data_IF_436746277727
#
_entry.id   IF_436746277727
#
_cell.length_a   1.000
_cell.length_b   1.000
_cell.length_c   1.000
_cell.angle_alpha   90.00
_cell.angle_beta   90.00
_cell.angle_gamma   90.00
#
_symmetry.space_group_name_H-M   'P 1'
#
loop_
_entity.id
_entity.type
_entity.pdbx_description
1 polymer ?
#
# COMPACT_ATOMS: atom_id res chain seq x y z
N UNK A 1 2.46 -34.80 89.45
CA UNK A 1 3.68 -35.03 88.09
C UNK A 1 3.61 -36.01 87.45
N UNK A 2 3.53 -37.30 87.77
CA UNK A 2 3.29 -38.50 86.62
C UNK A 2 2.27 -37.59 85.70
N UNK A 3 1.07 -37.79 85.47
CA UNK A 3 -0.30 -37.54 84.44
C UNK A 3 0.28 -36.52 83.56
N UNK A 4 1.35 -35.36 83.81
CA UNK A 4 1.83 -34.57 82.79
C UNK A 4 3.16 -34.74 82.12
N UNK A 5 3.82 -36.22 82.59
CA UNK A 5 4.60 -36.80 82.14
C UNK A 5 4.08 -37.56 80.56
N UNK A 6 2.92 -38.24 81.03
CA UNK A 6 2.10 -39.04 80.34
C UNK A 6 1.52 -38.42 79.21
N UNK A 7 1.17 -37.05 79.50
CA UNK A 7 0.28 -36.33 78.32
C UNK A 7 1.02 -35.68 77.49
N UNK A 8 2.83 -35.06 78.01
CA UNK A 8 4.02 -34.97 77.28
C UNK A 8 4.25 -36.30 76.40
N UNK A 9 4.17 -37.05 76.61
CA UNK A 9 4.54 -38.41 76.09
C UNK A 9 3.59 -38.59 74.90
N UNK A 10 1.89 -38.82 75.24
CA UNK A 10 0.94 -38.83 74.20
C UNK A 10 1.49 -37.58 72.86
N UNK A 11 1.38 -36.57 73.56
CA UNK A 11 1.88 -35.21 72.77
C UNK A 11 3.21 -35.95 71.64
N UNK A 12 4.35 -36.38 72.10
CA UNK A 12 5.11 -36.40 71.50
C UNK A 12 4.78 -37.68 70.34
N UNK A 13 4.23 -38.41 70.63
CA UNK A 13 3.96 -40.01 70.10
C UNK A 13 3.21 -39.26 68.73
N UNK A 14 2.20 -38.18 69.68
CA UNK A 14 1.36 -37.70 68.28
C UNK A 14 2.14 -36.91 67.16
N UNK A 15 3.14 -36.21 67.90
CA UNK A 15 3.55 -34.58 66.73
C UNK A 15 4.84 -35.68 65.94
N UNK A 16 5.21 -36.53 66.47
CA UNK A 16 6.15 -38.02 65.22
C UNK A 16 4.88 -38.44 64.40
N UNK A 17 4.05 -39.18 65.20
CA UNK A 17 3.20 -39.52 63.87
C UNK A 17 2.81 -38.46 63.02
N UNK A 18 2.19 -37.24 63.14
CA UNK A 18 1.66 -35.87 62.08
C UNK A 18 3.22 -35.87 61.46
N UNK A 19 4.12 -35.84 61.84
CA UNK A 19 5.56 -35.42 61.01
C UNK A 19 5.72 -36.52 59.89
N UNK A 20 5.64 -37.52 60.59
CA UNK A 20 5.83 -38.89 59.53
C UNK A 20 4.98 -38.54 58.13
N UNK A 21 3.53 -38.26 58.95
CA UNK A 21 2.21 -38.41 57.77
C UNK A 21 2.90 -36.99 56.75
N UNK A 22 3.56 -36.03 57.31
CA UNK A 22 3.42 -34.66 55.92
C UNK A 22 4.54 -34.74 55.18
N UNK A 23 5.49 -35.50 54.80
CA UNK A 23 5.83 -36.09 53.49
C UNK A 23 5.00 -36.78 52.56
N UNK A 24 4.21 -37.32 53.18
CA UNK A 24 2.69 -38.10 51.84
C UNK A 24 1.86 -37.24 51.38
N UNK A 25 1.62 -36.21 52.61
CA UNK A 25 0.29 -34.80 52.41
C UNK A 25 1.12 -34.09 51.30
N UNK A 26 2.30 -33.83 51.25
CA UNK A 26 3.01 -32.94 50.63
C UNK A 26 3.41 -32.88 48.98
N UNK A 27 3.10 -34.39 49.19
CA UNK A 27 3.72 -35.20 47.75
C UNK A 27 2.28 -35.24 46.91
N UNK A 28 1.34 -35.91 47.76
CA UNK A 28 -0.24 -35.70 46.87
C UNK A 28 -0.87 -34.66 46.95
N UNK A 29 -0.27 -33.16 47.91
CA UNK A 29 -0.85 -31.55 47.37
C UNK A 29 -0.05 -31.19 46.31
N UNK A 30 1.62 -31.83 45.80
CA UNK A 30 2.25 -31.30 44.97
C UNK A 30 1.55 -31.86 43.90
N UNK A 31 1.45 -33.27 43.99
CA UNK A 31 0.63 -34.05 42.19
C UNK A 31 -0.23 -33.34 42.01
N UNK A 32 -1.44 -32.68 42.96
CA UNK A 32 -2.89 -31.86 42.69
C UNK A 32 -2.40 -30.69 42.46
N UNK A 33 -1.23 -29.83 42.62
CA UNK A 33 -1.22 -28.83 42.05
C UNK A 33 -0.50 -28.64 40.66
N UNK A 34 0.69 -29.85 40.35
CA UNK A 34 0.92 -30.14 39.08
C UNK A 34 0.05 -29.93 38.24
N UNK A 35 -0.97 -30.88 38.50
CA UNK A 35 -2.28 -31.26 37.15
C UNK A 35 -3.11 -29.88 36.94
N UNK A 36 -3.30 -29.19 38.60
CA UNK A 36 -3.82 -27.56 37.99
C UNK A 36 -3.10 -26.56 37.07
N UNK A 37 -1.64 -26.68 37.54
CA UNK A 37 -0.57 -26.16 36.32
C UNK A 37 -0.95 -26.33 34.90
N UNK A 38 -0.65 -27.86 34.93
CA UNK A 38 -1.21 -27.99 33.51
C UNK A 38 -2.54 -27.90 32.91
N UNK A 39 -3.33 -27.90 33.73
CA UNK A 39 -4.80 -27.75 32.94
C UNK A 39 -4.87 -26.36 33.15
N UNK A 40 -4.26 -25.44 33.95
CA UNK A 40 -3.94 -23.61 33.61
C UNK A 40 -3.39 -23.37 32.40
N UNK A 41 -2.41 -24.45 31.71
CA UNK A 41 -1.15 -24.10 30.96
C UNK A 41 -2.02 -24.29 29.50
N UNK A 42 -2.98 -25.67 29.59
CA UNK A 42 -3.93 -25.86 28.72
C UNK A 42 -4.82 -25.21 28.12
N UNK A 43 -5.22 -24.47 29.34
CA UNK A 43 -6.38 -23.15 29.26
C UNK A 43 -5.93 -22.35 28.38
N UNK A 44 -4.57 -21.45 29.02
CA UNK A 44 -4.23 -20.47 28.50
C UNK A 44 -3.53 -20.75 26.91
N UNK A 45 -3.18 -21.67 26.96
CA UNK A 45 -2.62 -22.35 25.44
C UNK A 45 -3.81 -22.03 24.09
N UNK A 46 -4.74 -22.70 24.50
CA UNK A 46 -6.56 -22.58 24.45
C UNK A 46 -6.78 -20.73 24.05
N UNK A 47 -6.84 -20.18 24.64
CA UNK A 47 -6.97 -18.63 24.96
C UNK A 47 -5.86 -18.01 24.03
N UNK A 48 -4.83 -18.51 23.76
CA UNK A 48 -3.96 -17.93 22.80
C UNK A 48 -4.00 -18.31 21.16
N UNK A 49 -4.57 -19.62 21.31
CA UNK A 49 -4.58 -20.38 19.92
C UNK A 49 -6.39 -19.18 19.48
N UNK A 50 -6.82 -19.29 20.35
CA UNK A 50 -8.25 -18.34 20.11
C UNK A 50 -8.15 -17.27 19.43
N UNK A 51 -7.08 -16.30 20.75
CA UNK A 51 -6.80 -15.06 20.19
C UNK A 51 -5.81 -14.94 18.81
N UNK A 52 -4.67 -15.76 18.23
CA UNK A 52 -4.36 -15.77 17.38
C UNK A 52 -5.27 -15.90 16.21
N UNK A 53 -6.24 -16.53 16.47
CA UNK A 53 -7.33 -16.58 15.31
C UNK A 53 -7.85 -15.81 14.33
N UNK A 54 -8.27 -15.13 15.59
CA UNK A 54 -9.08 -13.55 15.78
C UNK A 54 -8.05 -12.85 14.83
N UNK A 55 -6.67 -12.11 15.34
CA UNK A 55 -5.89 -11.84 15.07
C UNK A 55 -5.71 -12.00 13.46
N UNK A 56 -5.72 -13.42 12.95
CA UNK A 56 -5.29 -13.23 11.85
C UNK A 56 -6.13 -13.25 11.06
N UNK A 57 -7.67 -13.82 11.09
CA UNK A 57 -8.89 -12.83 10.81
C UNK A 57 -8.87 -11.48 10.02
N UNK A 58 -8.32 -10.63 11.17
CA UNK A 58 -8.08 -9.00 11.63
C UNK A 58 -7.40 -8.96 10.29
N UNK A 59 -6.30 -9.57 10.61
CA UNK A 59 -5.43 -9.57 9.25
C UNK A 59 -5.46 -9.80 7.85
N UNK A 60 -6.51 -11.10 7.61
CA UNK A 60 -6.80 -11.26 6.06
C UNK A 60 -7.63 -10.16 5.57
N UNK A 61 -8.59 -9.48 6.53
CA UNK A 61 -9.37 -8.23 5.94
C UNK A 61 -8.58 -7.58 5.65
N UNK A 62 -7.14 -7.03 7.03
CA UNK A 62 -6.63 -5.94 6.19
C UNK A 62 -5.71 -6.14 5.02
N UNK A 63 -5.10 -7.62 4.68
CA UNK A 63 -4.53 -7.97 3.65
C UNK A 63 -5.22 -7.06 2.01
N UNK A 64 -6.60 -8.15 2.51
CA UNK A 64 -7.99 -7.63 1.31
C UNK A 64 -7.67 -5.87 1.01
N UNK A 65 -8.16 -5.13 2.48
CA UNK A 65 -8.22 -3.76 2.09
C UNK A 65 -6.88 -2.89 1.39
N UNK A 66 -5.37 -3.50 1.78
CA UNK A 66 -4.36 -3.15 1.29
C UNK A 66 -4.28 -3.46 -0.35
N UNK A 67 -4.94 -4.76 -1.03
CA UNK A 67 -4.90 -5.23 -2.13
C UNK A 67 -6.27 -3.80 -2.89
N UNK A 68 -7.28 -3.42 -2.40
CA UNK A 68 -8.15 -2.75 -3.30
C UNK A 68 -7.76 -1.33 -3.11
N UNK A 69 -6.79 -1.08 -1.67
CA UNK A 69 -5.98 0.30 -1.89
C UNK A 69 -5.44 0.54 -3.14
N UNK A 70 -4.24 -0.41 -3.06
CA UNK A 70 -3.33 -0.64 -4.35
C UNK A 70 -4.21 -0.27 -5.38
N UNK A 71 -5.20 -1.08 -5.76
CA UNK A 71 -6.46 -0.92 -6.79
C UNK A 71 -6.65 0.29 -7.22
N UNK A 72 -7.32 1.13 -6.38
CA UNK A 72 -7.58 2.38 -6.35
C UNK A 72 -6.70 3.35 -6.56
N UNK A 73 -5.26 3.47 -5.87
CA UNK A 73 -4.54 3.80 -6.45
C UNK A 73 -4.11 3.88 -7.48
N UNK A 74 -3.79 2.79 -8.44
CA UNK A 74 -3.38 2.11 -9.54
C UNK A 74 -4.46 3.18 -10.33
N UNK A 75 -5.76 3.03 -9.86
CA UNK A 75 -7.25 3.59 -11.04
C UNK A 75 -6.76 5.11 -10.80
N UNK A 76 -6.57 5.63 -9.71
CA UNK A 76 -5.94 7.08 -9.57
C UNK A 76 -4.92 7.43 -10.50
N UNK A 77 -4.04 6.90 -10.51
CA UNK A 77 -2.82 7.37 -11.09
C UNK A 77 -3.21 7.25 -12.87
N UNK A 78 -3.89 6.37 -13.54
CA UNK A 78 -4.40 6.28 -14.93
C UNK A 78 -5.22 7.33 -14.83
N UNK A 79 -6.10 8.03 -14.12
CA UNK A 79 -6.97 9.42 -14.41
C UNK A 79 -6.25 10.10 -14.01
N UNK A 80 -5.23 10.34 -13.22
CA UNK A 80 -4.26 11.35 -13.26
C UNK A 80 -3.67 11.71 -14.08
N UNK A 81 -3.05 10.45 -14.95
CA UNK A 81 -2.09 10.23 -16.04
C UNK A 81 -3.04 11.16 -17.37
N UNK A 82 -4.42 10.52 -17.39
CA UNK A 82 -5.43 11.21 -18.36
C UNK A 82 -5.58 12.86 -18.20
N UNK A 83 -5.87 13.06 -16.99
CA UNK A 83 -5.93 14.48 -16.74
C UNK A 83 -4.60 15.62 -17.16
N UNK A 84 -3.33 14.93 -17.13
CA UNK A 84 -2.21 15.39 -17.17
C UNK A 84 -1.96 15.27 -19.23
N UNK A 85 -2.60 14.48 -19.45
CA UNK A 85 -2.41 14.62 -20.97
C UNK A 85 -3.50 15.63 -21.54
N UNK A 86 -4.95 16.13 -20.55
CA UNK A 86 -5.48 17.19 -21.00
C UNK A 86 -4.82 18.45 -20.71
N UNK A 87 -4.16 18.88 -19.43
CA UNK A 87 -3.57 19.82 -18.90
C UNK A 87 -2.59 19.91 -20.35
N UNK A 88 -1.59 19.12 -20.63
CA UNK A 88 -0.47 18.95 -21.64
C UNK A 88 -1.53 19.56 -23.70
N UNK A 89 -2.43 19.91 -23.43
CA UNK A 89 -3.82 20.11 -24.76
C UNK A 89 -3.78 21.30 -24.19
N UNK A 90 -4.53 21.51 -22.84
CA UNK A 90 -4.79 23.06 -23.01
C UNK A 90 -3.42 23.56 -23.05
N UNK A 91 -2.43 23.69 -22.50
CA UNK A 91 -1.02 24.35 -22.78
C UNK A 91 -0.45 24.53 -23.65
N UNK A 92 -0.71 23.22 -24.67
CA UNK A 92 -0.44 23.61 -26.32
C UNK A 92 -1.29 24.36 -26.73
N UNK A 93 -2.89 25.19 -26.78
CA UNK A 93 -3.76 25.70 -27.76
C UNK A 93 -3.29 26.81 -26.79
N UNK A 94 -3.02 27.06 -25.43
CA UNK A 94 -2.38 28.69 -25.25
C UNK A 94 -1.38 29.05 -25.52
N UNK A 95 -0.32 28.16 -26.03
CA UNK A 95 1.10 28.69 -26.64
C UNK A 95 1.22 28.93 -27.83
N UNK A 96 0.26 28.33 -28.76
CA UNK A 96 -0.42 28.38 -30.44
C UNK A 96 -0.59 30.09 -30.29
N UNK A 97 -1.85 30.26 -29.04
CA UNK A 97 -2.51 31.32 -29.32
C UNK A 97 -1.99 32.87 -28.74
N UNK A 98 -1.09 32.41 -27.55
CA UNK A 98 0.11 33.49 -27.13
C UNK A 98 0.49 34.63 -28.16
N UNK A 99 1.52 33.76 -29.00
CA UNK A 99 2.26 35.18 -29.84
C UNK A 99 1.43 35.71 -30.70
N UNK A 100 -0.07 34.87 -31.36
CA UNK A 100 -0.43 36.13 -32.09
C UNK A 100 -1.76 36.92 -31.00
N UNK A 101 -1.51 36.62 -29.85
CA UNK A 101 -2.44 37.78 -29.65
C UNK A 101 -1.63 39.15 -29.23
N UNK A 102 -0.19 38.51 -28.71
CA UNK A 102 0.56 39.36 -28.56
C UNK A 102 1.28 40.29 -29.68
N UNK A 103 1.29 39.47 -30.98
CA UNK A 103 1.37 40.52 -31.85
C UNK A 103 0.51 41.22 -32.81
N UNK A 104 -0.88 40.40 -32.67
CA UNK A 104 -2.06 41.74 -32.75
C UNK A 104 -2.56 42.87 -31.81
N UNK A 105 -1.81 42.82 -30.42
CA UNK A 105 -1.76 43.66 -29.60
C UNK A 105 -0.85 44.66 -29.87
N UNK A 106 0.60 44.16 -30.20
CA UNK A 106 1.08 45.56 -30.65
C UNK A 106 1.03 46.28 -32.08
N UNK A 107 0.22 45.45 -33.07
CA UNK A 107 -0.34 46.06 -34.21
C UNK A 107 -1.93 46.90 -33.86
N UNK A 108 -2.06 46.63 -33.36
CA UNK A 108 -3.57 47.46 -32.27
C UNK A 108 -3.04 49.23 -32.16
N UNK A 109 -1.93 48.87 -31.47
CA UNK A 109 -1.05 49.81 -31.35
C UNK A 109 -0.41 51.07 -31.47
N UNK A 110 -0.27 50.39 -32.85
CA UNK A 110 1.02 51.38 -33.96
C UNK A 110 -0.14 51.32 -35.52
N UNK A 111 -1.26 51.96 -35.17
CA UNK A 111 -2.32 52.57 -35.94
C UNK A 111 -2.21 51.50 -37.59
N UNK A 112 -2.29 50.30 -37.89
CA UNK A 112 -1.96 49.79 -39.19
C UNK A 112 -3.16 49.64 -40.05
N UNK A 113 -4.51 50.47 -39.00
CA UNK A 113 -6.07 50.58 -39.36
C UNK A 113 -6.02 51.96 -39.76
N UNK A 114 -6.05 52.29 -40.89
CA UNK A 114 -6.89 53.68 -41.01
C UNK A 114 -8.50 53.50 -41.13
N UNK A 115 -9.20 53.53 -40.32
CA UNK A 115 -10.37 53.70 -39.73
C UNK A 115 -11.25 54.99 -40.61
N UNK A 116 -10.39 56.05 -41.10
CA UNK A 116 -11.25 56.94 -42.01
C UNK A 116 -10.29 57.03 -43.98
N UNK A 117 -10.33 56.29 -44.46
CA UNK A 117 -10.19 56.52 -45.90
C UNK A 117 -10.80 57.83 -46.70
N UNK A 118 -9.79 58.91 -47.09
CA UNK A 118 -10.21 59.60 -48.29
C UNK A 118 -10.16 58.65 -49.32
N UNK A 119 -11.84 59.17 -50.73
CA UNK A 119 -12.35 58.65 -51.93
C UNK A 119 -11.35 58.14 -52.42
N UNK A 120 -10.92 56.56 -52.52
CA UNK A 120 -9.80 56.16 -53.58
C UNK A 120 -9.05 55.31 -52.65
N UNK A 121 -8.35 55.72 -51.23
CA UNK A 121 -7.56 54.85 -50.41
C UNK A 121 -7.90 53.76 -49.65
N UNK A 122 -7.32 52.37 -50.00
CA UNK A 122 -7.24 51.08 -49.00
C UNK A 122 -7.85 51.65 -48.00
N UNK A 123 -8.94 50.67 -47.25
CA UNK A 123 -9.26 51.02 -45.65
C UNK A 123 -8.34 49.91 -45.29
N UNK A 124 -7.54 48.88 -46.29
CA UNK A 124 -6.36 48.05 -45.67
C UNK A 124 -5.07 48.33 -45.87
N UNK A 125 -4.35 48.51 -45.15
CA UNK A 125 -2.70 49.00 -45.03
C UNK A 125 -2.19 48.10 -45.58
N UNK A 126 -0.85 47.87 -46.54
CA UNK A 126 -0.45 47.15 -47.34
C UNK A 126 0.25 46.32 -46.39
N UNK A 127 0.41 46.58 -45.11
CA UNK A 127 1.47 46.22 -44.13
C UNK A 127 0.87 44.76 -43.50
N UNK A 128 -0.71 44.44 -44.07
CA UNK A 128 -0.99 42.95 -43.00
C UNK A 128 -0.02 41.67 -43.16
N UNK A 129 0.61 41.88 -44.86
CA UNK A 129 1.72 40.77 -44.53
C UNK A 129 2.52 40.53 -43.72
N UNK A 130 3.36 41.69 -42.63
CA UNK A 130 3.93 42.28 -41.93
C UNK A 130 3.89 41.38 -40.83
N UNK A 131 2.65 41.03 -40.18
CA UNK A 131 1.47 40.29 -39.50
C UNK A 131 2.08 39.14 -39.33
N UNK A 132 1.95 38.45 -40.90
CA UNK A 132 2.08 36.88 -41.17
C UNK A 132 3.56 37.09 -40.63
N UNK A 133 4.30 37.84 -41.21
CA UNK A 133 5.93 37.61 -41.53
C UNK A 133 6.31 37.61 -40.25
N UNK A 134 5.81 38.30 -38.91
CA UNK A 134 6.61 38.12 -37.92
C UNK A 134 5.48 37.41 -36.87
N UNK A 135 4.42 37.02 -36.94
CA UNK A 135 3.66 35.98 -35.79
C UNK A 135 4.30 34.64 -36.24
N UNK A 136 4.40 34.09 -37.86
CA UNK A 136 4.64 32.95 -37.89
C UNK A 136 6.52 32.17 -37.17
N UNK A 137 7.26 33.34 -37.55
CA UNK A 137 8.41 33.00 -36.75
C UNK A 137 8.63 33.01 -35.20
N UNK A 138 7.80 33.79 -34.88
CA UNK A 138 7.75 33.98 -33.47
C UNK A 138 6.96 32.74 -32.90
N UNK A 139 6.04 32.42 -33.16
CA UNK A 139 5.26 31.25 -32.91
C UNK A 139 6.33 29.90 -33.58
N UNK A 140 6.74 29.97 -34.35
CA UNK A 140 7.87 28.51 -34.52
C UNK A 140 8.94 28.57 -33.20
N UNK A 141 9.41 29.65 -33.13
CA UNK A 141 10.67 29.79 -32.16
C UNK A 141 10.04 29.75 -30.32
N UNK A 142 8.54 30.11 -30.04
CA UNK A 142 7.67 29.97 -28.94
C UNK A 142 7.82 28.22 -28.92
N UNK A 143 7.47 27.55 -29.79
CA UNK A 143 6.86 26.77 -30.34
C UNK A 143 8.21 25.36 -30.00
N UNK A 144 9.54 25.59 -30.41
CA UNK A 144 10.38 25.24 -30.96
C UNK A 144 11.26 25.09 -29.24
N UNK A 145 10.98 26.30 -28.43
CA UNK A 145 11.90 26.74 -27.15
C UNK A 145 10.93 25.10 -26.23
N UNK A 146 10.10 25.47 -26.39
CA UNK A 146 8.93 24.80 -25.66
C UNK A 146 9.38 22.93 -26.04
N UNK A 147 9.62 22.63 -27.44
CA UNK A 147 9.43 21.08 -27.81
C UNK A 147 11.44 20.97 -26.92
N UNK A 148 12.09 21.96 -27.33
CA UNK A 148 13.82 21.74 -26.53
C UNK A 148 13.32 21.53 -24.86
N UNK A 149 12.79 22.47 -24.44
CA UNK A 149 12.76 22.26 -22.84
C UNK A 149 12.07 21.04 -22.66
N UNK A 150 11.01 20.57 -23.10
CA UNK A 150 9.68 19.51 -22.82
C UNK A 150 11.01 18.11 -23.29
N UNK A 151 11.41 17.89 -24.38
CA UNK A 151 12.64 16.71 -24.93
C UNK A 151 13.08 17.06 -23.69
N UNK A 152 14.27 18.05 -23.14
CA UNK A 152 15.32 18.13 -22.10
C UNK A 152 14.83 17.86 -20.72
N UNK A 153 13.55 17.74 -20.05
CA UNK A 153 13.43 17.32 -19.08
C UNK A 153 12.82 16.22 -19.02
N UNK A 154 12.18 15.52 -20.03
CA UNK A 154 11.77 13.81 -20.65
C UNK A 154 12.94 13.28 -20.84
N UNK A 155 13.94 13.31 -20.93
CA UNK A 155 15.11 12.92 -21.19
C UNK A 155 15.81 13.05 -19.13
N UNK A 156 15.62 13.37 -18.93
CA UNK A 156 16.21 13.66 -17.38
C UNK A 156 14.80 12.37 -16.65
N UNK A 157 13.65 12.84 -16.53
CA UNK A 157 13.06 11.54 -16.27
C UNK A 157 12.81 10.41 -16.98
N UNK A 158 13.10 10.08 -17.93
CA UNK A 158 13.18 8.62 -18.66
C UNK A 158 14.58 8.10 -18.00
N UNK A 159 15.58 8.48 -17.33
CA UNK A 159 16.39 7.99 -17.31
C UNK A 159 16.63 7.72 -16.07
N UNK A 160 15.59 7.63 -14.65
CA UNK A 160 14.91 7.11 -13.47
C UNK A 160 14.51 5.87 -13.65
N UNK A 161 13.31 6.06 -14.86
CA UNK A 161 12.01 5.20 -15.32
C UNK A 161 12.82 4.09 -16.12
N UNK A 162 13.97 3.96 -16.96
CA UNK A 162 14.97 2.93 -17.38
C UNK A 162 15.57 1.95 -16.33
N UNK A 163 15.80 2.39 -15.01
CA UNK A 163 17.13 1.85 -13.83
C UNK A 163 15.68 1.40 -13.31
N UNK A 164 14.48 2.04 -13.17
CA UNK A 164 12.95 1.14 -12.43
C UNK A 164 12.36 -0.09 -13.45
N UNK A 165 12.71 0.05 -14.80
CA UNK A 165 12.36 -0.99 -15.67
C UNK A 165 13.08 -2.34 -15.49
N UNK A 166 14.48 -1.97 -15.21
CA UNK A 166 15.24 -3.03 -14.55
C UNK A 166 15.10 -3.72 -13.45
N UNK A 167 14.38 -3.19 -12.16
CA UNK A 167 14.30 -3.49 -11.07
C UNK A 167 12.80 -4.20 -11.15
N UNK A 168 11.66 -3.96 -12.16
CA UNK A 168 10.78 -4.73 -12.16
C UNK A 168 11.27 -6.24 -12.63
N UNK A 169 12.15 -5.99 -13.78
CA UNK A 169 13.06 -7.65 -14.61
C UNK A 169 13.50 -8.45 -13.42
N UNK A 170 14.00 -7.33 -12.54
CA UNK A 170 15.09 -8.49 -11.54
C UNK A 170 13.74 -8.83 -10.33
N UNK A 171 12.34 -8.20 -9.98
CA UNK A 171 11.75 -8.90 -8.97
C UNK A 171 10.93 -9.56 -10.29
N UNK A 172 10.58 -9.73 -11.13
CA UNK A 172 9.86 -10.83 -11.64
C UNK A 172 10.78 -11.93 -11.97
N UNK A 173 12.02 -11.86 -12.07
CA UNK A 173 12.79 -13.07 -11.66
C UNK A 173 13.03 -13.64 -10.07
N UNK A 174 12.95 -12.80 -9.66
CA UNK A 174 12.54 -13.17 -8.46
C UNK A 174 11.59 -13.48 -7.13
N UNK A 175 10.23 -13.09 -8.34
CA UNK A 175 9.04 -13.65 -8.02
C UNK A 175 9.02 -15.33 -8.49
N UNK A 176 9.46 -15.26 -10.07
CA UNK A 176 9.13 -16.25 -10.95
C UNK A 176 10.27 -17.16 -9.84
N UNK A 177 11.30 -17.19 -9.32
CA UNK A 177 12.69 -18.02 -8.29
C UNK A 177 11.89 -18.36 -7.08
N UNK A 178 10.93 -16.99 -7.03
CA UNK A 178 10.59 -17.58 -5.25
C UNK A 178 9.19 -18.65 -5.18
N UNK A 179 8.14 -18.34 -6.69
CA UNK A 179 7.20 -19.39 -7.41
C UNK A 179 7.88 -20.53 -7.47
N UNK A 180 8.78 -20.67 -8.29
CA UNK A 180 9.48 -22.19 -8.64
C UNK A 180 9.99 -22.78 -7.17
N UNK A 181 10.49 -21.56 -6.14
CA UNK A 181 11.52 -22.50 -4.66
C UNK A 181 10.03 -22.69 -4.08
N UNK A 182 8.68 -22.18 -4.09
CA UNK A 182 7.77 -22.87 -3.45
C UNK A 182 6.72 -23.93 -4.12
N UNK A 183 6.95 -23.59 -5.28
CA UNK A 183 6.39 -24.96 -6.19
C UNK A 183 7.16 -26.55 -5.44
N UNK A 184 8.69 -26.53 -5.25
CA UNK A 184 8.84 -27.78 -4.60
C UNK A 184 8.57 -27.93 -2.30
N UNK A 185 7.47 -27.13 -2.19
CA UNK A 185 7.22 -27.48 -1.21
C UNK A 185 5.70 -28.11 -1.18
N UNK A 186 5.79 -29.77 -0.83
CA UNK A 186 5.04 -30.30 -0.44
C UNK A 186 3.57 -29.80 0.55
N UNK A 187 2.94 -28.69 0.16
CA UNK A 187 1.53 -28.79 1.06
C UNK A 187 0.82 -29.48 0.58
N UNK A 188 0.78 -30.85 1.78
CA UNK A 188 -0.23 -31.82 2.09
C UNK A 188 -1.22 -31.45 3.11
N UNK A 189 -2.00 -30.76 2.52
CA UNK A 189 -3.43 -30.52 2.76
C UNK A 189 -4.33 -31.32 2.05
N UNK A 190 -4.71 -32.67 2.73
CA UNK A 190 -5.37 -33.22 2.40
C UNK A 190 -6.16 -33.32 3.47
N UNK A 191 -7.33 -32.94 3.44
CA UNK A 191 -8.99 -33.08 3.70
C UNK A 191 -9.11 -34.83 5.06
N UNK A 192 -8.80 -34.50 6.15
CA UNK A 192 -9.89 -35.57 7.24
C UNK A 192 -10.46 -33.53 7.84
N UNK A 193 -11.70 -34.12 7.49
CA UNK A 193 -13.27 -33.50 8.34
C UNK A 193 -13.98 -33.40 7.29
N UNK A 194 -15.06 -34.80 6.86
CA UNK A 194 -16.22 -34.82 6.46
C UNK A 194 -17.42 -35.59 7.55
N UNK A 195 -18.01 -35.48 8.92
CA UNK A 195 -19.06 -35.76 9.06
C UNK A 195 -19.60 -37.12 9.46
N UNK A 196 -19.35 -37.40 10.62
CA UNK A 196 -20.42 -38.54 10.46
C UNK A 196 -21.76 -38.44 10.45
N UNK A 197 -22.57 -39.28 9.75
CA UNK A 197 -23.94 -38.74 9.80
C UNK A 197 -24.48 -39.91 9.31
N UNK A 198 -25.54 -40.49 9.47
CA UNK A 198 -26.45 -41.74 8.76
C UNK A 198 -26.01 -42.81 8.82
N UNK A 199 -25.92 -43.69 9.66
CA UNK A 199 -26.34 -45.00 9.63
C UNK A 199 -27.15 -45.76 11.17
N UNK A 200 -28.16 -45.43 10.81
CA UNK A 200 -29.63 -46.05 11.38
C UNK A 200 -29.94 -47.59 10.15
N UNK A 201 -30.03 -48.72 10.71
CA UNK A 201 -30.68 -49.53 10.47
C UNK A 201 -32.10 -49.40 10.70
N UNK A 202 -33.38 -50.52 9.89
CA UNK A 202 -33.07 -52.13 9.48
C UNK A 202 -32.54 -52.78 8.69
#
# INVERSE_FOLDING_TARGET
>A
MREKIEQQMRYSVQVQKDLNMMPRRIDNQSQAIFNFIAQRDNKINLQVAESSRKIAEESRIDNLLNVKLARVTAQMAEETRQDSAAMKTIATMTLVFLPGTAVASFFSMNGMFNWSPAAGESIASPYLYVFFAVTVPLTLLVYSLWLWWFARLEKAHKKKNLTDIDFDQYEQEVTRRMRTATSSFPVGIEKHVTIGAAQQQP
#
